data_IF_164514411700
#
_entry.id   IF_164514411700
#
_cell.length_a   1.000
_cell.length_b   1.000
_cell.length_c   1.000
_cell.angle_alpha   90.00
_cell.angle_beta   90.00
_cell.angle_gamma   90.00
#
_symmetry.space_group_name_H-M   'P 1'
#
loop_
_entity.id
_entity.type
_entity.pdbx_description
1 polymer ?
#
# COMPACT_ATOMS: atom_id res chain seq x y z
N UNK A 1 -14.00 -3.06 -8.12
CA UNK A 1 -13.10 -1.97 -7.14
C UNK A 1 -12.36 -1.26 -8.11
N UNK A 2 -11.13 -2.15 -8.43
CA UNK A 2 -10.56 -1.09 -9.65
C UNK A 2 -11.16 0.01 -11.01
N UNK A 3 -11.98 -0.38 -11.71
CA UNK A 3 -12.98 0.32 -12.59
C UNK A 3 -13.05 1.19 -11.46
N UNK A 4 -13.40 1.43 -10.08
CA UNK A 4 -13.76 2.54 -9.54
C UNK A 4 -13.40 3.56 -8.91
N UNK A 5 -12.08 2.79 -8.81
CA UNK A 5 -11.22 3.61 -8.08
C UNK A 5 -10.33 4.32 -9.22
N UNK A 6 -10.39 4.03 -10.58
CA UNK A 6 -10.09 4.48 -11.73
C UNK A 6 -10.68 5.70 -12.56
N UNK A 7 -12.38 6.24 -11.95
CA UNK A 7 -13.52 7.07 -12.59
C UNK A 7 -13.90 8.01 -11.61
N UNK A 8 -12.89 8.26 -10.68
CA UNK A 8 -13.32 9.82 -9.82
C UNK A 8 -14.16 9.24 -8.68
N UNK A 9 -14.22 8.59 -8.11
CA UNK A 9 -14.85 7.96 -6.98
C UNK A 9 -13.79 8.57 -5.95
N UNK A 10 -13.88 10.15 -5.56
CA UNK A 10 -13.08 9.59 -4.20
C UNK A 10 -13.47 9.34 -2.77
N UNK A 11 -12.24 9.22 -2.15
CA UNK A 11 -12.31 8.28 -0.71
C UNK A 11 -12.90 6.59 -1.16
N UNK A 12 -12.12 5.90 -2.08
CA UNK A 12 -12.39 4.50 -2.35
C UNK A 12 -11.12 3.58 -1.30
N UNK A 13 -11.82 2.40 -0.48
CA UNK A 13 -11.22 1.99 0.52
C UNK A 13 -11.37 0.27 0.36
N UNK A 14 -10.71 -0.60 0.24
CA UNK A 14 -10.51 -1.87 0.39
C UNK A 14 -9.83 -2.76 0.91
N UNK A 15 -9.35 -3.99 1.40
CA UNK A 15 -9.23 -5.22 2.22
C UNK A 15 -8.45 -6.12 1.21
N UNK A 16 -7.41 -6.25 1.44
CA UNK A 16 -6.86 -7.61 0.78
C UNK A 16 -6.09 -8.47 1.37
N UNK A 17 -5.97 -9.84 1.80
CA UNK A 17 -4.92 -10.69 2.06
C UNK A 17 -3.85 -10.94 1.37
N UNK A 18 -2.21 -10.67 1.64
CA UNK A 18 -1.46 -10.71 1.17
C UNK A 18 -0.06 -10.45 2.68
N UNK A 19 1.39 -11.20 2.13
CA UNK A 19 2.42 -11.17 3.36
C UNK A 19 2.74 -9.84 3.25
N UNK A 20 2.74 -8.69 1.82
CA UNK A 20 3.36 -7.41 2.09
C UNK A 20 2.46 -6.54 1.01
N UNK A 21 3.04 -5.19 0.96
CA UNK A 21 2.32 -4.35 0.16
C UNK A 21 2.75 -4.91 -0.85
N UNK A 22 4.06 -5.33 -1.73
CA UNK A 22 4.17 -5.81 -3.17
C UNK A 22 3.51 -6.89 -3.43
N UNK A 23 3.65 -7.86 -2.41
CA UNK A 23 2.46 -9.19 -2.04
C UNK A 23 1.21 -8.72 -2.42
N UNK A 24 0.63 -7.69 -2.03
CA UNK A 24 -0.83 -7.42 -2.67
C UNK A 24 -0.63 -6.91 -4.15
N UNK A 25 0.31 -5.80 -4.57
CA UNK A 25 -0.11 -5.16 -6.07
C UNK A 25 0.12 -6.29 -7.00
N UNK A 26 1.24 -7.81 -6.56
CA UNK A 26 1.38 -9.09 -7.77
C UNK A 26 0.10 -9.56 -7.23
N UNK A 27 -1.00 -9.95 -6.71
CA UNK A 27 -2.13 -10.28 -6.36
C UNK A 27 -3.03 -9.35 -7.32
N UNK A 28 -3.02 -8.12 -6.80
CA UNK A 28 -4.26 -6.93 -7.95
C UNK A 28 -3.63 -7.45 -9.34
N UNK A 29 -2.27 -7.91 -9.97
CA UNK A 29 -2.41 -7.84 -10.95
C UNK A 29 -2.77 -8.51 -11.56
N UNK A 30 -2.60 -10.46 -10.80
CA UNK A 30 -2.91 -11.22 -11.56
C UNK A 30 -4.27 -11.32 -10.92
N UNK A 31 -5.48 -11.01 -10.07
CA UNK A 31 -6.83 -11.21 -10.25
C UNK A 31 -7.57 -10.22 -11.35
N UNK A 32 -7.03 -9.15 -11.96
CA UNK A 32 -7.21 -8.39 -12.89
C UNK A 32 -7.08 -8.99 -14.36
N UNK A 33 -5.61 -9.82 -14.64
CA UNK A 33 -5.44 -10.21 -15.77
C UNK A 33 -6.37 -11.42 -16.38
N UNK A 34 -6.72 -11.89 -14.57
CA UNK A 34 -7.86 -13.14 -14.62
C UNK A 34 -9.49 -13.20 -15.27
N UNK A 35 -9.43 -11.70 -15.16
CA UNK A 35 -11.28 -11.20 -15.31
C UNK A 35 -11.20 -10.34 -16.72
N UNK A 36 -10.02 -9.90 -17.55
CA UNK A 36 -10.38 -8.75 -18.46
C UNK A 36 -8.70 -9.26 -19.08
N UNK A 37 -8.73 -9.42 -20.54
CA UNK A 37 -7.48 -9.55 -21.51
C UNK A 37 -6.89 -8.21 -21.73
N UNK A 38 -6.49 -7.28 -20.50
CA UNK A 38 -5.75 -5.92 -20.55
C UNK A 38 -3.90 -6.08 -20.57
N UNK A 39 -3.48 -5.93 -21.35
CA UNK A 39 -1.73 -5.65 -21.23
C UNK A 39 -1.04 -5.63 -19.96
N UNK A 40 -0.35 -6.24 -19.42
CA UNK A 40 0.23 -6.02 -18.01
C UNK A 40 0.37 -4.73 -17.78
N UNK A 41 0.80 -3.70 -19.18
CA UNK A 41 1.79 -2.25 -18.76
C UNK A 41 0.42 -1.53 -18.45
N UNK A 42 -1.28 -1.63 -18.82
CA UNK A 42 -1.85 -1.10 -18.58
C UNK A 42 -2.59 -1.26 -17.28
N UNK A 43 -2.64 -2.55 -16.92
CA UNK A 43 -3.06 -2.97 -15.23
C UNK A 43 -2.08 -2.26 -14.59
N UNK A 44 -0.85 -2.24 -14.98
CA UNK A 44 -0.16 -1.05 -13.85
C UNK A 44 -0.06 -0.09 -13.34
N UNK A 45 -0.36 0.39 -14.82
CA UNK A 45 -0.81 1.98 -14.54
C UNK A 45 -2.11 2.23 -14.14
N UNK A 46 -3.03 1.21 -13.93
CA UNK A 46 -4.61 1.43 -13.42
C UNK A 46 -4.36 1.12 -12.25
N UNK A 47 -3.65 0.43 -11.90
CA UNK A 47 -2.98 0.12 -10.25
C UNK A 47 -2.36 1.46 -9.61
N UNK A 48 -1.62 1.76 -9.90
CA UNK A 48 -0.31 2.96 -9.73
C UNK A 48 -1.08 4.08 -9.87
N UNK A 49 -2.54 4.75 -10.68
CA UNK A 49 -2.87 5.70 -10.68
C UNK A 49 -4.29 5.78 -9.85
N UNK A 50 -5.35 4.08 -9.38
CA UNK A 50 -5.80 4.03 -8.29
C UNK A 50 -5.86 3.56 -7.19
N UNK A 51 -4.23 3.93 -6.95
CA UNK A 51 -4.04 2.88 -5.33
C UNK A 51 -2.65 4.18 -5.31
N UNK A 52 -3.29 5.15 -4.09
CA UNK A 52 -2.52 5.83 -3.64
C UNK A 52 -1.27 5.45 -1.98
N UNK A 53 -2.21 4.51 -1.00
CA UNK A 53 -1.36 4.42 0.15
C UNK A 53 -1.97 2.79 0.25
N UNK A 54 -0.93 2.26 0.55
CA UNK A 54 -1.22 0.73 1.49
C UNK A 54 -0.75 0.60 2.89
N UNK A 55 -1.54 0.32 3.23
CA UNK A 55 -1.41 -0.43 4.94
C UNK A 55 -1.29 -1.61 5.10
N UNK A 56 -0.28 -1.95 5.42
CA UNK A 56 0.24 -3.56 5.69
C UNK A 56 -0.09 -4.24 7.32
N UNK A 57 -0.97 -5.02 7.51
CA UNK A 57 -1.38 -5.26 8.89
C UNK A 57 -0.26 -6.91 9.11
N UNK A 58 -0.12 -6.72 9.93
CA UNK A 58 0.28 -8.95 10.16
C UNK A 58 0.61 -8.68 11.47
N UNK A 59 0.92 -10.20 11.78
CA UNK A 59 0.44 -10.79 13.71
C UNK A 59 1.93 -10.72 13.85
N UNK A 60 2.25 -10.55 15.22
CA UNK A 60 3.76 -10.74 15.37
C UNK A 60 3.57 -11.69 16.37
N UNK A 61 4.78 -12.44 16.96
CA UNK A 61 5.10 -13.39 17.84
C UNK A 61 3.92 -13.76 18.83
N UNK A 62 3.83 -12.53 19.77
CA UNK A 62 2.81 -12.27 20.97
C UNK A 62 1.49 -12.40 20.35
N UNK A 63 1.07 -12.44 18.89
CA UNK A 63 0.21 -12.93 18.46
C UNK A 63 -1.06 -11.05 18.43
N UNK A 64 -0.31 -10.56 18.46
CA UNK A 64 -0.95 -9.01 18.59
C UNK A 64 -0.66 -9.26 16.57
N UNK A 65 -2.08 -7.38 16.85
CA UNK A 65 -1.67 -7.38 15.22
C UNK A 65 -1.73 -5.97 15.07
N UNK A 66 -0.62 -5.59 14.37
CA UNK A 66 -0.19 -3.95 13.90
C UNK A 66 0.06 -3.97 12.64
N UNK A 67 0.38 -2.68 12.57
CA UNK A 67 0.39 -1.80 11.47
C UNK A 67 2.20 -2.25 10.98
N UNK A 68 2.58 -3.09 10.23
CA UNK A 68 4.02 -3.32 9.71
C UNK A 68 4.43 -2.38 8.67
N UNK A 69 3.50 -2.08 7.96
CA UNK A 69 4.31 -1.12 6.77
C UNK A 69 3.31 0.34 6.16
N UNK A 70 3.36 1.07 6.42
CA UNK A 70 2.37 2.30 5.32
C UNK A 70 3.70 2.69 4.07
N UNK A 71 3.14 2.31 2.77
CA UNK A 71 4.06 2.82 1.92
C UNK A 71 2.73 3.14 0.93
N UNK A 72 3.07 4.68 0.02
CA UNK A 72 2.80 5.05 -1.34
C UNK A 72 3.24 4.49 -2.41
N UNK A 73 1.84 3.69 -3.25
CA UNK A 73 2.25 3.50 -4.66
C UNK A 73 2.41 4.40 -5.37
N UNK A 74 3.73 4.30 -6.22
CA UNK A 74 4.24 5.33 -7.02
C UNK A 74 4.11 4.39 -8.29
N UNK A 75 3.98 5.36 -9.73
CA UNK A 75 4.06 4.93 -11.07
C UNK A 75 5.26 4.81 -10.94
N UNK A 76 6.34 3.93 -12.04
CA UNK A 76 7.34 3.97 -12.14
C UNK A 76 7.51 4.02 -14.16
N UNK A 77 8.63 4.52 -14.18
CA UNK A 77 9.16 5.04 -15.94
C UNK A 77 8.98 3.68 -16.87
N UNK A 78 9.08 2.38 -16.02
CA UNK A 78 9.50 1.81 -17.23
C UNK A 78 8.33 -0.01 -16.80
N UNK A 79 6.69 0.74 -16.67
CA UNK A 79 5.51 -0.07 -16.61
C UNK A 79 6.20 -1.43 -15.19
N UNK A 80 6.46 -0.99 -14.32
CA UNK A 80 6.37 -1.52 -12.61
C UNK A 80 6.34 -0.57 -11.67
N UNK A 81 5.22 -1.06 -10.79
CA UNK A 81 4.67 -0.26 -9.82
C UNK A 81 6.21 -0.45 -8.83
N UNK A 82 6.55 1.03 -8.10
CA UNK A 82 7.20 1.11 -6.89
C UNK A 82 6.64 1.38 -5.80
N UNK A 83 6.84 1.03 -4.88
CA UNK A 83 6.48 1.17 -3.08
C UNK A 83 7.57 2.13 -2.76
N UNK A 84 6.75 3.59 -2.36
CA UNK A 84 7.70 4.01 -1.02
C UNK A 84 7.28 4.06 0.52
N UNK A 85 8.06 3.10 1.27
CA UNK A 85 7.40 3.10 2.58
C UNK A 85 7.61 4.55 3.18
N UNK A 86 6.67 4.91 3.79
CA UNK A 86 6.49 6.33 4.71
C UNK A 86 7.05 5.63 6.23
N UNK A 87 6.23 4.58 6.03
CA UNK A 87 6.88 4.28 8.15
C UNK A 87 6.77 2.71 7.84
N UNK A 88 7.47 2.14 8.57
CA UNK A 88 7.86 0.58 9.33
C UNK A 88 8.01 0.44 10.79
N UNK A 89 6.68 -0.83 10.97
CA UNK A 89 7.01 -1.00 12.24
C UNK A 89 8.31 -1.69 12.75
N UNK A 90 8.92 -0.94 13.90
CA UNK A 90 10.33 -1.57 14.15
C UNK A 90 9.93 -1.91 15.88
N UNK A 91 10.68 -2.88 16.31
CA UNK A 91 10.29 -3.77 17.15
C UNK A 91 11.48 -3.31 18.42
N UNK A 92 10.93 -2.57 19.56
CA UNK A 92 12.27 -1.83 20.83
C UNK A 92 12.42 -2.77 21.89
N UNK A 93 11.76 -4.12 21.65
CA UNK A 93 11.83 -4.66 22.61
C UNK A 93 11.14 -5.77 23.24
N UNK A 94 11.21 -5.95 23.98
CA UNK A 94 9.85 -7.12 24.97
C UNK A 94 9.36 -6.97 25.99
N UNK A 95 8.13 -7.00 26.36
CA UNK A 95 7.96 -7.06 28.22
C UNK A 95 8.39 -8.52 28.72
N UNK A 96 8.42 -8.60 29.75
CA UNK A 96 8.53 -9.97 30.45
C UNK A 96 7.50 -10.76 30.14
N UNK A 97 5.92 -10.72 29.85
CA UNK A 97 4.89 -11.58 29.56
C UNK A 97 5.04 -11.84 28.12
N UNK A 98 6.30 -11.43 27.20
CA UNK A 98 6.24 -12.04 26.13
C UNK A 98 5.91 -10.99 24.86
N UNK A 99 5.73 -9.53 25.87
CA UNK A 99 4.52 -8.82 24.45
C UNK A 99 5.69 -8.21 23.67
N UNK A 100 5.23 -7.90 22.69
CA UNK A 100 6.34 -7.17 21.64
C UNK A 100 5.91 -5.83 21.84
N UNK A 101 7.25 -4.94 21.83
CA UNK A 101 6.89 -3.13 22.16
C UNK A 101 7.75 -2.89 20.60
N UNK A 102 6.99 -1.87 20.10
CA UNK A 102 7.88 -1.38 18.94
C UNK A 102 6.80 0.10 18.69
N UNK A 103 7.35 0.36 17.63
CA UNK A 103 7.02 1.70 17.06
C UNK A 103 6.38 1.95 15.77
N UNK A 104 6.09 2.48 15.20
CA UNK A 104 5.84 3.24 13.53
C UNK A 104 7.23 4.39 13.03
N UNK A 105 8.30 4.26 12.83
CA UNK A 105 9.25 4.82 12.02
C UNK A 105 8.93 5.03 11.19
N UNK A 106 8.85 6.14 10.63
CA UNK A 106 8.98 7.24 9.42
C UNK A 106 10.23 6.69 8.97
N UNK A 107 10.04 6.17 7.55
CA UNK A 107 11.25 5.96 6.25
C UNK A 107 11.39 6.82 5.26
N UNK A 108 10.66 7.45 4.97
CA UNK A 108 10.30 8.38 3.69
C UNK A 108 9.09 9.62 4.13
N UNK A 109 9.81 10.59 2.62
CA UNK A 109 8.34 11.67 2.67
C UNK A 109 7.38 10.82 1.69
N UNK A 110 6.04 11.64 1.73
CA UNK A 110 5.06 11.75 1.03
C UNK A 110 5.78 12.27 -0.73
N UNK A 111 5.75 11.56 -1.23
CA UNK A 111 6.47 12.14 -3.12
C UNK A 111 4.82 12.26 -4.20
N UNK A 112 3.86 11.25 -3.81
CA UNK A 112 2.82 11.36 -4.64
C UNK A 112 1.76 12.54 -4.05
N UNK A 113 2.23 14.09 -3.78
CA UNK A 113 1.18 14.57 -2.97
C UNK A 113 0.06 15.19 -3.95
N UNK A 114 0.42 15.15 -5.32
CA UNK A 114 -0.96 15.83 -6.45
C UNK A 114 -1.94 15.88 -5.90
N UNK A 115 -2.80 14.75 -5.46
CA UNK A 115 -3.77 14.70 -5.27
C UNK A 115 -4.62 15.43 -3.60
N UNK A 116 -3.67 15.38 -3.29
CA UNK A 116 -3.48 15.71 -1.67
C UNK A 116 -3.85 17.41 -1.81
N UNK A 117 -3.06 18.25 -2.89
CA UNK A 117 -3.00 19.54 -3.26
C UNK A 117 -4.51 19.61 -4.63
N UNK A 118 -4.75 18.97 -4.96
CA UNK A 118 -6.15 19.33 -5.71
C UNK A 118 -7.40 19.02 -4.90
N UNK A 119 -7.08 18.27 -3.27
CA UNK A 119 -7.87 18.57 -2.49
C UNK A 119 -7.97 19.58 -1.75
N UNK A 120 -7.07 20.46 -1.92
CA UNK A 120 -6.70 21.77 -1.63
C UNK A 120 -6.08 21.59 -0.08
N UNK A 121 -5.12 20.45 0.22
CA UNK A 121 -4.66 20.18 1.47
C UNK A 121 -3.18 20.59 1.25
N UNK A 122 -2.55 21.46 2.28
CA UNK A 122 -0.79 21.52 2.19
C UNK A 122 0.08 20.41 3.00
N UNK A 123 1.04 19.94 2.26
CA UNK A 123 2.00 18.94 2.60
C UNK A 123 3.58 19.37 2.78
#
# INVERSE_FOLDING_TARGET
MMQCLNTGHDGSMSTGHANSARDMLARLENMILMGMDIPLPAIRKQIASGIDIIVHLGRLRDRSRKVLEISEVMGGEADDIRLNPLYRFEETGELPEGRVLGALIRKGELLCDQKLKAAGLET
#
